data_IF_562461094200
#
_entry.id   IF_562461094200
#
_cell.length_a   1.000
_cell.length_b   1.000
_cell.length_c   1.000
_cell.angle_alpha   90.00
_cell.angle_beta   90.00
_cell.angle_gamma   90.00
#
_symmetry.space_group_name_H-M   'P 1'
#
loop_
_entity.id
_entity.type
_entity.pdbx_description
1 polymer ?
#
# COMPACT_ATOMS: atom_id res chain seq x y z
N UNK A 1 -3.82 8.87 4.96
CA UNK A 1 -2.33 8.37 4.56
C UNK A 1 -2.53 6.67 4.60
N UNK A 2 -1.75 6.45 3.42
CA UNK A 2 -1.87 4.53 3.39
C UNK A 2 -0.45 4.27 3.40
N UNK A 3 -0.32 3.31 4.50
CA UNK A 3 1.16 3.00 4.56
C UNK A 3 1.14 1.26 4.68
N UNK A 4 2.12 0.53 4.57
CA UNK A 4 2.56 -1.12 4.39
C UNK A 4 4.07 -1.25 4.64
N UNK A 5 3.75 -2.33 4.91
CA UNK A 5 5.25 -2.92 4.81
C UNK A 5 5.37 -4.38 4.56
N UNK A 6 6.36 -4.77 4.25
CA UNK A 6 6.64 -6.32 4.27
C UNK A 6 6.56 -7.23 5.14
N UNK A 7 6.54 -8.23 4.84
CA UNK A 7 6.48 -9.49 6.06
C UNK A 7 7.43 -9.34 7.33
N UNK A 8 8.23 -9.03 7.05
CA UNK A 8 9.51 -9.29 8.22
C UNK A 8 9.81 -7.43 8.30
N UNK A 9 8.96 -6.56 7.69
CA UNK A 9 9.10 -5.43 8.34
C UNK A 9 10.40 -4.22 7.82
N UNK A 10 11.00 -5.13 7.45
CA UNK A 10 12.51 -4.28 6.48
C UNK A 10 12.76 -3.45 5.74
N UNK A 11 11.59 -3.49 5.01
CA UNK A 11 11.30 -2.89 3.92
C UNK A 11 9.45 -1.66 4.36
N UNK A 12 9.33 -0.87 4.62
CA UNK A 12 8.34 0.63 4.87
C UNK A 12 8.01 0.82 3.88
N UNK A 13 6.88 1.46 3.28
CA UNK A 13 6.24 2.34 2.28
C UNK A 13 4.70 2.94 2.91
N UNK A 14 4.87 4.28 2.30
CA UNK A 14 3.99 4.76 2.45
C UNK A 14 3.18 5.83 0.70
N UNK A 15 2.33 5.86 0.67
CA UNK A 15 1.48 6.55 -0.23
C UNK A 15 0.86 7.86 0.35
N UNK A 16 1.54 9.08 -0.48
CA UNK A 16 1.11 10.46 -0.35
C UNK A 16 -0.35 10.72 -0.39
N UNK A 17 -0.61 10.26 -1.41
CA UNK A 17 -1.97 10.80 -1.89
C UNK A 17 -2.73 9.86 -2.89
N UNK A 18 -3.85 9.05 -3.14
CA UNK A 18 -4.21 8.35 -3.37
C UNK A 18 -5.86 9.39 -4.29
N UNK A 19 -5.53 9.40 -5.16
CA UNK A 19 -6.77 10.90 -5.89
C UNK A 19 -8.49 10.25 -5.51
N UNK A 20 -9.33 10.65 -5.12
CA UNK A 20 -10.41 10.47 -4.99
C UNK A 20 -11.28 9.77 -5.90
N UNK A 21 -11.00 10.06 -7.42
CA UNK A 21 -11.74 8.97 -8.08
C UNK A 21 -11.17 7.83 -8.58
N UNK A 22 -9.36 7.52 -8.27
CA UNK A 22 -9.33 5.65 -7.86
C UNK A 22 -9.37 4.90 -6.44
N UNK A 23 -9.84 5.90 -5.60
CA UNK A 23 -10.59 5.19 -4.84
C UNK A 23 -11.95 4.90 -4.88
N UNK A 24 -12.61 3.46 -5.38
CA UNK A 24 -13.70 2.56 -5.63
C UNK A 24 -13.97 2.83 -4.29
N UNK A 25 -15.23 3.85 -4.06
CA UNK A 25 -15.52 3.72 -2.98
C UNK A 25 -16.12 2.23 -2.58
N UNK A 26 -16.51 1.58 -2.59
CA UNK A 26 -17.22 0.61 -2.40
C UNK A 26 -15.79 -0.63 -2.27
N UNK A 27 -14.55 -0.11 -2.24
CA UNK A 27 -13.51 -1.05 -1.15
C UNK A 27 -13.41 -0.38 0.29
N UNK A 28 -13.79 0.95 -0.10
CA UNK A 28 -12.80 1.78 1.34
C UNK A 28 -14.23 1.39 2.57
N UNK A 29 -15.23 1.29 2.19
CA UNK A 29 -16.48 1.13 3.07
C UNK A 29 -16.49 -0.32 4.07
N UNK A 30 -14.89 -1.54 3.43
CA UNK A 30 -15.04 -2.89 4.03
C UNK A 30 -13.73 -2.65 4.68
N UNK A 31 -12.64 -1.54 5.15
CA UNK A 31 -11.82 -1.31 5.17
C UNK A 31 -11.84 -1.42 7.20
N UNK A 32 -12.21 -2.11 7.68
CA UNK A 32 -12.41 -1.82 9.11
C UNK A 32 -10.64 -2.97 9.31
N UNK A 33 -10.21 -3.35 8.61
CA UNK A 33 -9.45 -4.57 9.01
C UNK A 33 -8.82 -5.02 7.67
N UNK A 34 -8.85 -4.90 6.70
CA UNK A 34 -8.32 -5.78 5.47
C UNK A 34 -7.08 -4.15 4.51
N UNK A 35 -6.19 -5.14 4.05
CA UNK A 35 -5.45 -4.45 3.39
C UNK A 35 -5.98 -4.63 1.77
N UNK A 36 -5.92 -3.47 1.30
CA UNK A 36 -6.35 -2.84 -0.28
C UNK A 36 -5.28 -3.13 -1.17
N UNK A 37 -5.42 -2.92 -2.68
CA UNK A 37 -4.69 -3.12 -3.69
C UNK A 37 -4.97 -1.44 -4.38
N UNK A 38 -4.29 -0.75 -4.50
CA UNK A 38 -4.34 0.80 -4.75
C UNK A 38 -3.12 0.28 -6.26
N UNK A 39 -4.01 1.27 -7.07
CA UNK A 39 -2.60 1.95 -7.92
C UNK A 39 -2.51 3.17 -8.18
N UNK A 40 -1.17 3.62 -8.40
CA UNK A 40 -0.47 4.92 -8.23
C UNK A 40 0.43 4.93 -9.19
N UNK A 41 0.98 6.09 -8.90
CA UNK A 41 2.25 6.74 -9.65
C UNK A 41 3.56 6.11 -9.21
N UNK A 42 4.59 6.30 -9.58
CA UNK A 42 6.08 6.14 -8.86
C UNK A 42 6.15 7.60 -7.73
N UNK A 43 5.51 8.37 -8.29
CA UNK A 43 6.19 10.03 -7.75
C UNK A 43 5.24 9.92 -6.21
N UNK A 44 4.24 9.35 -5.82
CA UNK A 44 2.99 9.19 -4.77
C UNK A 44 3.70 7.54 -3.57
N UNK A 45 4.76 7.05 -3.95
CA UNK A 45 4.87 6.22 -3.43
C UNK A 45 6.65 6.49 -2.78
N UNK A 46 6.53 6.23 -1.66
CA UNK A 46 7.74 6.64 -0.75
C UNK A 46 7.88 5.53 -0.16
N UNK A 47 9.42 4.78 -0.10
CA UNK A 47 10.17 3.67 0.02
C UNK A 47 11.13 3.66 1.15
N UNK A 48 10.94 3.23 2.20
CA UNK A 48 12.07 3.51 3.26
C UNK A 48 12.68 1.87 3.48
N UNK A 49 13.75 1.41 3.20
CA UNK A 49 14.44 0.44 3.05
C UNK A 49 15.71 0.46 2.91
N UNK A 50 16.57 -0.19 3.48
CA UNK A 50 17.84 -0.10 3.41
C UNK A 50 18.37 -0.77 1.48
N UNK A 51 19.41 -0.44 0.89
CA UNK A 51 19.42 -0.57 -0.26
C UNK A 51 19.85 -1.67 -0.73
N UNK A 52 20.43 -3.18 -0.18
CA UNK A 52 20.41 -4.22 -0.63
C UNK A 52 19.02 -5.24 -0.20
N UNK A 53 17.98 -4.13 0.50
CA UNK A 53 16.71 -4.94 0.60
C UNK A 53 15.65 -5.36 -0.17
N UNK A 54 15.88 -4.02 -1.41
CA UNK A 54 14.78 -4.66 -2.32
C UNK A 54 15.18 -5.01 -3.42
N UNK A 55 14.89 -6.19 -4.37
CA UNK A 55 14.90 -6.77 -5.30
C UNK A 55 14.18 -6.65 -6.44
N UNK A 56 14.36 -6.79 -7.81
CA UNK A 56 13.49 -6.62 -8.89
C UNK A 56 13.75 -8.01 -9.68
N UNK A 57 12.72 -7.83 -9.80
CA UNK A 57 12.50 -9.89 -10.82
C UNK A 57 11.55 -9.06 -12.53
N UNK A 58 12.13 -8.98 -13.20
CA UNK A 58 11.19 -8.88 -14.59
C UNK A 58 10.52 -10.22 -14.76
N UNK A 59 9.55 -10.26 -15.07
CA UNK A 59 8.52 -10.91 -15.94
C UNK A 59 8.11 -10.97 -17.26
N UNK A 60 7.77 -12.07 -17.86
CA UNK A 60 7.67 -11.96 -19.24
C UNK A 60 6.54 -11.34 -19.93
N UNK A 61 5.52 -10.90 -18.95
CA UNK A 61 4.46 -10.68 -19.33
C UNK A 61 4.39 -9.07 -19.39
N UNK A 62 5.64 -8.34 -19.42
CA UNK A 62 5.87 -6.68 -18.86
C UNK A 62 5.50 -6.30 -17.70
N UNK A 63 5.44 -6.91 -17.11
CA UNK A 63 5.48 -6.82 -15.38
C UNK A 63 7.33 -6.48 -14.02
N UNK A 64 7.16 -5.94 -13.77
CA UNK A 64 8.71 -5.83 -13.20
C UNK A 64 7.94 -5.52 -11.26
N UNK A 65 8.28 -7.27 -10.97
CA UNK A 65 7.85 -7.34 -9.16
C UNK A 65 8.96 -6.60 -8.41
N UNK A 66 8.88 -6.11 -7.60
CA UNK A 66 9.42 -5.42 -6.47
C UNK A 66 9.80 -6.23 -4.91
N UNK A 67 10.46 -7.10 -5.22
CA UNK A 67 10.27 -7.78 -3.69
C UNK A 67 11.49 -7.78 -2.93
N UNK A 68 11.14 -8.00 -1.54
CA UNK A 68 12.48 -8.09 -0.28
C UNK A 68 12.97 -9.02 -0.37
N UNK A 69 14.10 -9.07 -0.52
CA UNK A 69 15.12 -9.73 -0.69
C UNK A 69 15.56 -10.72 0.55
N UNK A 70 14.88 -10.33 1.85
CA UNK A 70 15.11 -10.79 2.98
C UNK A 70 14.04 -12.06 3.15
N UNK A 71 12.60 -11.36 3.02
CA UNK A 71 11.10 -12.61 3.11
C UNK A 71 10.91 -13.28 1.96
N UNK A 72 11.24 -12.44 0.85
CA UNK A 72 10.65 -12.74 -0.70
C UNK A 72 9.37 -12.01 -0.79
N UNK A 73 8.58 -11.23 0.54
CA UNK A 73 7.25 -10.22 0.34
C UNK A 73 7.28 -9.89 -1.00
N UNK A 74 6.38 -9.86 -1.95
CA UNK A 74 6.35 -8.65 -2.85
C UNK A 74 5.83 -7.23 -2.07
N UNK A 75 6.98 -6.50 -2.42
CA UNK A 75 5.89 -4.80 -1.82
C UNK A 75 5.77 -4.19 -2.94
N UNK A 76 5.48 -4.32 -4.11
CA UNK A 76 4.66 -3.25 -5.64
C UNK A 76 4.90 -4.23 -6.86
N UNK A 77 3.96 -4.08 -7.65
CA UNK A 77 4.32 -4.20 -9.04
C UNK A 77 4.24 -3.21 -9.80
N UNK A 78 4.98 -2.96 -10.57
CA UNK A 78 5.20 -2.30 -11.95
C UNK A 78 4.85 -2.59 -13.29
N UNK A 79 3.49 -2.02 -13.97
CA UNK A 79 3.44 -2.00 -15.24
C UNK A 79 4.18 -1.64 -16.02
N UNK A 80 4.02 -2.08 -17.38
CA UNK A 80 4.85 -1.22 -18.80
C UNK A 80 4.28 -0.22 -19.01
N UNK A 81 3.33 0.24 -18.68
CA UNK A 81 2.40 1.81 -18.50
C UNK A 81 3.28 2.59 -16.92
N UNK A 82 4.16 2.37 -16.10
CA UNK A 82 4.75 2.58 -15.13
C UNK A 82 3.97 2.95 -14.07
N UNK A 83 2.29 2.26 -14.48
CA UNK A 83 1.06 2.54 -13.31
C UNK A 83 1.78 1.17 -12.43
N UNK A 84 2.06 1.74 -10.69
CA UNK A 84 2.16 0.82 -9.53
C UNK A 84 1.09 0.23 -8.65
N UNK A 85 0.99 -1.15 -8.79
CA UNK A 85 0.43 -1.64 -7.64
C UNK A 85 0.67 -2.27 -6.66
N UNK A 86 -0.13 -1.78 -5.96
CA UNK A 86 0.80 -1.97 -3.90
C UNK A 86 -0.38 -1.65 -2.78
N UNK A 87 -0.23 -2.68 -2.31
CA UNK A 87 -1.28 -3.28 -0.79
C UNK A 87 -0.69 -2.29 -0.12
N UNK A 88 -1.57 -1.49 0.04
CA UNK A 88 -1.67 -0.39 1.74
C UNK A 88 -2.99 -0.86 2.85
N UNK A 89 -2.23 -0.64 3.61
CA UNK A 89 -3.33 -0.24 5.18
C UNK A 89 -3.44 1.27 5.41
N UNK A 90 -5.03 1.32 5.74
CA UNK A 90 -5.15 3.03 5.56
C UNK A 90 -4.87 3.21 7.34
N UNK A 91 -4.15 4.01 7.35
CA UNK A 91 -3.77 4.53 9.07
C UNK A 91 -3.74 5.61 9.12
N UNK A 92 -5.09 6.20 8.89
CA UNK A 92 -5.47 7.46 9.30
C UNK A 92 -6.12 7.55 10.51
N UNK A 93 -6.08 8.49 11.22
CA UNK A 93 -7.18 8.17 12.66
C UNK A 93 -8.99 8.63 11.71
N UNK A 94 -9.85 7.73 11.94
CA UNK A 94 -10.88 7.23 11.71
C UNK A 94 -11.89 8.92 12.24
N UNK A 95 -11.47 9.98 11.88
CA UNK A 95 -12.63 11.07 12.62
C UNK A 95 -14.28 10.79 12.70
N UNK A 96 -14.73 9.54 11.88
CA UNK A 96 -15.81 8.98 11.39
C UNK A 96 -15.89 7.52 12.67
N UNK A 97 -14.98 6.97 13.03
CA UNK A 97 -14.93 6.30 14.28
C UNK A 97 -14.72 7.42 15.72
N UNK A 98 -15.12 8.43 15.75
CA UNK A 98 -15.87 8.67 16.72
C UNK A 98 -16.53 7.83 17.46
N UNK A 99 -16.09 6.64 18.47
CA UNK A 99 -16.90 6.14 19.35
C UNK A 99 -18.44 6.26 19.56
N UNK A 100 -19.16 5.77 18.52
CA UNK A 100 -20.51 5.88 19.07
C UNK A 100 -21.29 5.55 20.30
N UNK A 101 -21.09 7.08 21.04
CA UNK A 101 -21.60 6.98 22.52
C UNK A 101 -21.42 5.93 23.41
N UNK A 102 -20.40 5.16 23.64
CA UNK A 102 -20.68 4.43 25.24
C UNK A 102 -20.75 5.46 26.44
N UNK A 103 -21.62 5.53 27.16
CA UNK A 103 -22.41 6.68 28.49
C UNK A 103 -23.08 7.46 27.58
N UNK A 104 -24.38 7.24 27.72
CA UNK A 104 -25.56 8.10 28.24
C UNK A 104 -25.95 7.21 30.00
N UNK A 105 -25.99 8.14 30.68
CA UNK A 105 -25.81 8.11 32.07
C UNK A 105 -27.96 7.63 32.01
#
# INVERSE_FOLDING_TARGET
>A
MYRGSCSCQAIQYEVDHIGELEADNETLSQADACAFRVNVTKEQLVIDCAPSTLATLHESNGETHHVCNLCGSIVYVEDSSHGIAIEVHYSGHDVLAETHCQFIL
#
